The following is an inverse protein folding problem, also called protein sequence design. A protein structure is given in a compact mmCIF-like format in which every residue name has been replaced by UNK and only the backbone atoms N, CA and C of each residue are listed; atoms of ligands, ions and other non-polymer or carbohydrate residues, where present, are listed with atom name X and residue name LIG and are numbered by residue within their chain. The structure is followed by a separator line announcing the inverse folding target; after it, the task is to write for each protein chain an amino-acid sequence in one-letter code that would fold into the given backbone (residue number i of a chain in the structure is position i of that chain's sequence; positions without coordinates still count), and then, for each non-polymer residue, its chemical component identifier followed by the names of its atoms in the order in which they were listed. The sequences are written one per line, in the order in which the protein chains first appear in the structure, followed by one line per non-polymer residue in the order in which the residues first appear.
data_IF_453741394387
#
_entry.id   IF_453741394387
#
_cell.length_a   1.000
_cell.length_b   1.000
_cell.length_c   1.000
_cell.angle_alpha   90.00
_cell.angle_beta   90.00
_cell.angle_gamma   90.00
#
_symmetry.space_group_name_H-M   'P 1'
#
loop_
_entity.id
_entity.type
_entity.pdbx_description
1 polymer ?
#
# COMPACT_ATOMS: atom_id res chain seq x y z
N UNK A 1 24.46 11.06 -4.26
CA UNK A 1 23.93 9.37 -4.93
C UNK A 1 22.48 10.39 -5.04
N UNK A 2 21.71 11.23 -6.17
CA UNK A 2 20.57 11.25 -6.51
C UNK A 2 20.17 9.57 -7.32
N UNK A 3 18.76 9.23 -6.53
CA UNK A 3 18.71 8.12 -7.19
C UNK A 3 16.87 8.66 -7.69
N UNK A 4 16.99 9.26 -9.04
CA UNK A 4 15.81 9.06 -9.64
C UNK A 4 15.34 8.06 -10.35
N UNK A 5 14.26 8.11 -9.63
CA UNK A 5 12.78 6.81 -10.43
C UNK A 5 12.61 7.19 -11.30
N UNK A 6 12.99 6.52 -12.45
CA UNK A 6 12.41 6.90 -13.91
C UNK A 6 10.96 6.25 -14.01
N UNK A 7 10.62 5.45 -13.39
CA UNK A 7 9.05 4.56 -13.29
C UNK A 7 8.57 4.00 -12.35
N UNK A 8 7.50 3.70 -12.63
CA UNK A 8 6.68 2.82 -11.45
C UNK A 8 7.58 1.67 -10.85
N UNK A 9 8.53 1.05 -11.69
CA UNK A 9 9.02 -0.44 -11.82
C UNK A 9 10.57 -0.07 -10.71
N UNK A 10 11.21 1.75 -11.10
CA UNK A 10 12.13 1.33 -9.97
C UNK A 10 11.73 1.54 -8.70
N UNK A 11 10.51 2.53 -8.58
CA UNK A 11 10.03 3.07 -7.42
C UNK A 11 9.27 1.34 -6.30
N UNK A 12 8.59 0.67 -7.26
CA UNK A 12 8.43 -0.70 -6.27
C UNK A 12 10.18 -1.34 -6.19
N UNK A 13 10.76 -1.93 -6.96
CA UNK A 13 11.77 -1.94 -6.39
C UNK A 13 12.87 -1.32 -5.21
N UNK A 14 12.77 -0.06 -5.29
CA UNK A 14 13.53 0.91 -4.27
C UNK A 14 12.41 0.75 -2.69
N UNK A 15 10.83 0.90 -2.56
CA UNK A 15 10.14 0.84 -1.51
C UNK A 15 10.23 -0.85 -1.03
N UNK A 16 10.44 -1.95 -1.94
CA UNK A 16 10.79 -2.68 -1.67
C UNK A 16 12.36 -3.38 -0.55
N UNK A 17 13.24 -2.59 -1.39
CA UNK A 17 14.60 -2.08 -0.83
C UNK A 17 14.54 -1.43 0.87
N UNK A 18 13.88 -0.48 0.68
CA UNK A 18 13.92 0.46 1.74
C UNK A 18 12.99 -0.55 3.38
N UNK A 19 11.70 -1.20 2.70
CA UNK A 19 11.08 -1.89 3.77
C UNK A 19 11.90 -3.23 4.37
N UNK A 20 13.37 -3.79 3.42
CA UNK A 20 14.11 -5.06 3.73
C UNK A 20 15.08 -4.84 4.66
N UNK A 21 15.04 -3.29 4.76
CA UNK A 21 16.84 -2.92 5.82
C UNK A 21 15.84 -2.39 6.62
N UNK A 22 14.55 -1.52 6.51
CA UNK A 22 13.64 -1.68 8.25
C UNK A 22 13.40 -3.17 8.96
N UNK A 23 13.29 -4.32 8.07
CA UNK A 23 12.95 -5.18 8.57
C UNK A 23 13.96 -5.71 9.80
N UNK A 24 15.00 -6.19 9.01
CA UNK A 24 16.44 -6.57 9.14
C UNK A 24 17.33 -6.07 10.29
N UNK A 25 17.33 -4.55 10.33
CA UNK A 25 18.02 -3.68 11.51
C UNK A 25 17.57 -4.01 12.31
N UNK A 26 18.55 -3.97 13.24
CA UNK A 26 17.79 -3.93 14.84
C UNK A 26 18.05 -2.71 15.35
N UNK A 27 18.37 -1.90 15.06
CA UNK A 27 18.45 -0.28 15.30
C UNK A 27 16.76 0.06 14.96
N UNK A 28 15.81 -0.21 13.75
CA UNK A 28 15.07 0.09 13.57
C UNK A 28 14.03 -0.32 14.11
N UNK A 29 14.09 -1.69 14.43
CA UNK A 29 13.24 -2.78 14.96
C UNK A 29 12.15 -2.46 16.12
N UNK A 30 13.05 -1.19 17.05
CA UNK A 30 11.93 -0.48 18.23
C UNK A 30 11.23 0.57 17.90
N UNK A 31 11.99 1.30 17.22
CA UNK A 31 11.23 2.37 16.49
C UNK A 31 10.12 2.33 15.37
N UNK A 32 10.31 1.49 14.27
CA UNK A 32 9.15 1.55 13.34
C UNK A 32 8.83 -0.29 12.96
N UNK A 33 8.08 -0.35 12.89
CA UNK A 33 7.11 -1.64 12.79
C UNK A 33 6.14 -1.16 11.21
N UNK A 34 6.51 -2.49 10.50
CA UNK A 34 5.60 -2.73 9.34
C UNK A 34 4.93 -3.58 9.32
N UNK A 35 3.40 -2.93 9.10
CA UNK A 35 2.15 -3.52 9.56
C UNK A 35 1.55 -5.00 8.45
N UNK A 36 1.22 -5.90 8.51
CA UNK A 36 0.70 -6.54 7.88
C UNK A 36 -0.54 -6.26 7.02
N UNK A 37 -0.45 -6.19 5.57
CA UNK A 37 -1.21 -5.44 4.43
C UNK A 37 -2.43 -5.68 4.75
N UNK A 38 -3.22 -4.63 4.66
CA UNK A 38 -4.93 -5.15 4.56
C UNK A 38 -5.39 -5.51 5.70
N UNK A 39 -4.65 -5.91 6.95
CA UNK A 39 -5.23 -5.74 8.26
C UNK A 39 -5.62 -5.02 9.02
N UNK A 40 -5.51 -3.51 8.52
CA UNK A 40 -5.38 -2.25 9.47
C UNK A 40 -6.63 -2.08 9.52
N UNK A 41 -6.90 -1.13 10.27
CA UNK A 41 -8.49 -0.36 10.83
C UNK A 41 -8.74 0.45 9.76
N UNK A 42 -7.97 1.26 8.72
CA UNK A 42 -7.97 2.09 7.82
C UNK A 42 -7.86 0.81 6.05
N UNK A 43 -8.99 0.82 5.55
CA UNK A 43 -8.76 0.13 4.06
C UNK A 43 -9.03 0.90 2.95
N UNK A 44 -8.31 0.83 1.90
CA UNK A 44 -8.73 1.53 0.81
C UNK A 44 -10.24 0.84 0.07
N UNK A 45 -11.38 1.40 0.18
CA UNK A 45 -12.74 0.72 -0.69
C UNK A 45 -12.40 0.36 -1.95
N UNK A 46 -11.49 0.65 -3.15
CA UNK A 46 -11.23 0.18 -4.17
C UNK A 46 -11.06 -1.22 -4.39
N UNK A 47 -10.27 -1.54 -3.10
CA UNK A 47 -10.09 -3.30 -2.92
C UNK A 47 -11.32 -4.47 -3.08
N UNK A 48 -12.47 -3.84 -2.67
CA UNK A 48 -13.23 -4.53 -2.95
C UNK A 48 -14.52 -4.13 -3.33
N UNK A 49 -14.34 -3.34 -4.52
CA UNK A 49 -15.14 -2.30 -5.29
C UNK A 49 -16.77 -1.95 -4.13
N UNK A 50 -16.10 -1.17 -3.27
CA UNK A 50 -16.44 -0.67 -1.96
C UNK A 50 -17.42 -1.60 -1.25
N UNK A 51 -17.62 -2.54 -1.34
CA UNK A 51 -18.46 -3.39 -0.62
C UNK A 51 -17.72 -3.22 0.61
N UNK A 52 -18.34 -3.49 1.82
CA UNK A 52 -18.14 -3.43 3.43
C UNK A 52 -18.92 -4.50 4.12
N UNK A 53 -17.89 -4.58 5.51
CA UNK A 53 -18.59 -5.60 6.69
C UNK A 53 -18.95 -4.55 8.19
N UNK A 54 -19.11 -5.45 8.95
CA UNK A 54 -19.27 -4.99 9.90
C UNK A 54 -18.10 -4.79 10.60
N UNK A 55 -16.75 -5.38 10.24
CA UNK A 55 -15.50 -5.51 10.88
C UNK A 55 -14.88 -4.47 10.44
N UNK A 56 -15.26 -3.26 9.17
CA UNK A 56 -14.69 -2.65 8.83
C UNK A 56 -15.18 -1.26 9.68
N UNK A 57 -14.02 -0.41 9.90
CA UNK A 57 -13.90 0.72 10.52
C UNK A 57 -14.14 1.59 9.75
N UNK A 58 -13.16 2.36 8.97
CA UNK A 58 -13.03 3.58 7.77
C UNK A 58 -12.27 3.11 6.42
N UNK A 59 -12.76 3.77 5.77
CA UNK A 59 -12.63 3.32 4.11
C UNK A 59 -11.62 4.74 3.72
N UNK A 60 -10.64 4.98 3.50
CA UNK A 60 -9.44 5.84 3.13
C UNK A 60 -9.45 5.85 1.98
N UNK A 61 -9.01 7.04 1.37
CA UNK A 61 -8.26 7.02 -0.61
C UNK A 61 -9.52 7.97 -1.29
N UNK A 62 -10.80 7.92 -0.85
CA UNK A 62 -12.33 8.64 -1.90
C UNK A 62 -11.45 9.45 -2.47
N UNK A 63 -11.35 9.73 -3.64
CA UNK A 63 -11.45 10.74 -4.57
C UNK A 63 -12.39 11.17 -5.17
N UNK A 64 -12.82 12.47 -5.11
CA UNK A 64 -14.06 12.97 -6.01
C UNK A 64 -14.43 12.39 -7.24
N UNK A 65 -12.64 12.23 -8.32
CA UNK A 65 -12.49 12.13 -9.47
C UNK A 65 -12.74 10.84 -10.07
N UNK A 66 -12.52 10.18 -8.89
CA UNK A 66 -12.67 7.98 -9.24
C UNK A 66 -14.07 7.99 -8.92
N UNK A 67 -14.89 8.41 -8.20
CA UNK A 67 -16.39 8.21 -8.06
C UNK A 67 -17.15 7.55 -9.48
N UNK A 68 -17.73 6.14 -9.04
CA UNK A 68 -18.24 5.76 -10.41
C UNK A 68 -17.14 5.62 -11.89
N UNK A 69 -15.82 5.79 -12.04
CA UNK A 69 -15.10 5.84 -12.91
C UNK A 69 -14.88 4.32 -13.29
N UNK A 70 -14.44 4.13 -14.93
CA UNK A 70 -13.69 3.00 -14.92
C UNK A 70 -11.93 3.28 -14.79
N UNK A 71 -11.54 3.57 -13.79
CA UNK A 71 -9.89 3.56 -13.64
C UNK A 71 -9.40 3.22 -12.49
N UNK A 72 -7.97 2.52 -12.14
CA UNK A 72 -7.39 2.69 -11.15
C UNK A 72 -7.91 3.57 -9.92
N UNK A 73 -7.73 2.47 -8.70
CA UNK A 73 -8.42 3.50 -7.18
C UNK A 73 -10.03 3.77 -7.52
N UNK A 74 -10.58 3.51 -8.69
CA UNK A 74 -12.19 4.15 -8.75
C UNK A 74 -12.98 3.16 -7.98
N UNK A 75 -14.37 3.52 -7.20
CA UNK A 75 -15.46 3.60 -5.74
C UNK A 75 -16.23 3.90 -6.31
N UNK A 76 -17.37 3.11 -5.87
CA UNK A 76 -18.82 3.87 -5.90
C UNK A 76 -18.85 4.01 -4.73
N UNK A 77 -20.07 4.84 -4.86
CA UNK A 77 -20.73 5.27 -3.82
C UNK A 77 -21.38 4.25 -2.57
N UNK A 78 -21.14 4.24 -1.14
CA UNK A 78 -21.83 2.96 -0.51
C UNK A 78 -23.05 3.60 0.36
N UNK A 79 -23.21 4.65 -0.25
CA UNK A 79 -24.03 5.44 0.64
C UNK A 79 -25.28 5.93 -0.11
N UNK A 80 -26.95 5.65 0.40
CA UNK A 80 -28.06 5.76 -0.35
C UNK A 80 -28.07 7.21 -0.50
N UNK A 81 -27.22 8.40 -0.14
CA UNK A 81 -26.97 9.90 -0.04
C UNK A 81 -25.81 10.58 0.29
N UNK A 82 -25.49 11.82 -0.28
CA UNK A 82 -24.25 12.70 0.06
C UNK A 82 -24.71 13.79 0.21
N UNK A 83 -25.73 14.01 0.90
CA UNK A 83 -26.81 15.05 1.40
C UNK A 83 -26.97 14.74 2.60
N UNK A 84 -26.17 15.78 3.86
CA UNK A 84 -26.38 15.09 5.14
C UNK A 84 -26.78 16.55 6.05
N UNK A 85 -28.13 16.40 6.89
CA UNK A 85 -28.06 17.30 7.22
C UNK A 85 -27.65 17.86 8.47
N UNK A 86 -26.87 19.00 8.18
CA UNK A 86 -26.30 19.54 9.04
C UNK A 86 -26.68 19.76 10.78
N UNK A 87 -28.19 20.29 10.40
CA UNK A 87 -28.75 20.05 12.08
C UNK A 87 -28.75 18.88 12.80
N UNK A 88 -28.27 17.79 12.61
CA UNK A 88 -28.35 16.59 13.00
C UNK A 88 -26.50 16.00 13.68
N UNK A 89 -25.58 16.79 12.90
CA UNK A 89 -24.15 16.73 13.29
C UNK A 89 -24.39 17.26 15.02
N UNK A 90 -23.61 16.23 15.79
CA UNK A 90 -23.87 16.88 17.31
C UNK A 90 -24.54 16.47 18.12
N UNK A 91 -25.51 15.77 17.21
CA UNK A 91 -27.16 15.09 18.33
C UNK A 91 -26.98 13.59 18.31
N UNK A 92 -27.82 13.34 19.20
CA UNK A 92 -27.84 11.63 19.35
C UNK A 92 -27.93 10.99 18.53
N UNK A 93 -29.13 11.82 16.97
CA UNK A 93 -28.94 11.26 15.78
C UNK A 93 -28.57 11.52 15.28
N UNK A 94 -27.25 11.63 14.80
CA UNK A 94 -26.09 11.70 13.79
C UNK A 94 -26.04 10.71 13.09
N UNK A 95 -26.46 9.38 13.61
CA UNK A 95 -26.30 8.00 12.53
C UNK A 95 -27.17 8.40 11.46
N UNK A 96 -28.27 9.04 11.51
CA UNK A 96 -29.26 9.13 10.30
C UNK A 96 -28.85 9.99 9.11
N UNK A 97 -27.74 10.28 9.27
CA UNK A 97 -26.78 10.93 8.15
C UNK A 97 -26.30 10.03 7.47
N UNK A 98 -25.71 8.67 8.04
CA UNK A 98 -25.08 7.54 7.35
C UNK A 98 -26.10 6.42 6.70
N UNK A 99 -26.90 6.90 6.13
CA UNK A 99 -27.58 6.01 4.98
C UNK A 99 -26.19 4.64 4.16
N UNK A 100 -26.51 4.30 4.79
CA UNK A 100 -25.84 2.69 4.21
C UNK A 100 -26.63 2.58 3.06
N UNK A 101 -26.11 2.05 1.58
CA UNK A 101 -26.93 1.20 0.71
C UNK A 101 -25.88 -0.73 1.03
N UNK A 102 -27.18 -0.83 1.85
CA UNK A 102 -26.75 -2.61 2.12
C UNK A 102 -26.38 -3.47 1.21
N UNK A 103 -26.88 -3.12 -0.04
CA UNK A 103 -26.26 -3.98 -1.51
C UNK A 103 -24.97 -3.91 -1.60
N UNK A 104 -23.75 -3.75 -0.75
CA UNK A 104 -22.72 -3.00 -0.88
C UNK A 104 -22.34 -4.05 0.43
N UNK A 105 -23.50 -3.77 1.73
CA UNK A 105 -23.35 -5.15 2.38
C UNK A 105 -22.50 -6.40 2.50
N UNK A 106 -21.35 -6.86 3.22
CA UNK A 106 -21.11 -8.44 2.94
C UNK A 106 -20.68 -9.29 4.23
N UNK A 107 -20.98 -10.21 4.09
CA UNK A 107 -20.35 -11.20 5.17
C UNK A 107 -18.71 -10.76 5.43
N UNK A 108 -18.25 -10.97 6.86
CA UNK A 108 -16.67 -10.72 7.20
C UNK A 108 -15.83 -11.61 6.50
N UNK A 109 -15.93 -12.83 6.18
CA UNK A 109 -15.25 -13.93 5.84
C UNK A 109 -15.44 -13.59 4.45
N UNK A 110 -16.13 -13.38 3.59
CA UNK A 110 -16.20 -12.53 2.22
C UNK A 110 -15.19 -11.71 1.72
N UNK A 111 -15.06 -10.73 2.61
CA UNK A 111 -14.48 -9.64 2.47
C UNK A 111 -12.92 -10.20 3.09
N UNK A 112 -12.92 -10.69 3.83
CA UNK A 112 -11.48 -10.81 4.31
C UNK A 112 -10.92 -11.73 3.69
N UNK A 113 -11.43 -12.88 2.48
CA UNK A 113 -11.21 -13.52 1.31
C UNK A 113 -10.55 -12.98 0.19
N UNK A 114 -11.37 -11.92 -0.35
CA UNK A 114 -11.11 -11.26 -1.12
C UNK A 114 -9.50 -10.18 -0.86
N UNK A 115 -9.55 -9.98 0.22
CA UNK A 115 -8.77 -9.17 0.96
C UNK A 115 -7.15 -9.41 1.28
N UNK A 116 -7.43 -11.36 1.26
CA UNK A 116 -6.06 -12.51 1.69
C UNK A 116 -5.67 -12.27 0.01
N UNK A 117 -6.47 -12.19 -0.83
CA UNK A 117 -6.12 -12.27 -2.02
C UNK A 117 -5.18 -11.45 -2.63
N UNK A 118 -5.26 -10.24 -2.74
CA UNK A 118 -5.08 -8.83 -2.73
C UNK A 118 -3.54 -9.30 -1.93
N UNK A 119 -3.84 -9.30 -0.74
CA UNK A 119 -2.53 -9.34 -0.02
C UNK A 119 -1.28 -10.59 -0.28
N UNK A 120 -2.17 -11.60 -0.44
CA UNK A 120 -1.44 -12.75 -0.72
C UNK A 120 -0.14 -11.78 -2.50
N UNK A 121 -1.17 -11.18 -3.69
CA UNK A 121 -0.65 -11.05 -4.51
C UNK A 121 0.62 -9.84 -4.30
N UNK A 122 -0.10 -8.90 -3.36
CA UNK A 122 0.73 -8.00 -3.20
C UNK A 122 1.84 -8.62 -2.73
N UNK A 123 1.94 -9.34 -2.06
CA UNK A 123 3.32 -9.84 -0.52
C UNK A 123 4.06 -10.83 -1.89
N UNK A 124 3.90 -11.79 -3.24
CA UNK A 124 3.84 -11.76 -3.96
C UNK A 124 4.88 -10.90 -5.13
N UNK A 125 4.67 -10.18 -5.15
CA UNK A 125 5.12 -8.79 -5.88
C UNK A 125 6.23 -8.34 -4.91
N UNK A 126 6.27 -8.61 -3.84
CA UNK A 126 7.23 -7.41 -2.73
C UNK A 126 8.34 -8.71 -2.48
N UNK A 127 8.31 -9.77 -2.40
CA UNK A 127 9.59 -10.56 -2.66
C UNK A 127 9.93 -10.52 -4.18
N UNK A 128 9.69 -10.90 -4.91
CA UNK A 128 10.23 -10.47 -6.37
C UNK A 128 10.61 -9.53 -6.61
N UNK A 129 10.55 -7.72 -6.48
CA UNK A 129 10.90 -6.72 -6.21
C UNK A 129 11.99 -6.86 -5.10
N UNK A 130 11.61 -6.92 -3.89
CA UNK A 130 13.06 -7.60 -2.89
C UNK A 130 14.45 -8.23 -3.67
N UNK A 131 14.03 -9.47 -4.63
CA UNK A 131 15.08 -9.85 -5.33
C UNK A 131 15.60 -9.47 -5.87
N UNK A 132 14.63 -8.15 -7.30
CA UNK A 132 15.76 -7.70 -7.96
C UNK A 132 16.83 -6.69 -7.05
N UNK A 133 15.91 -5.93 -6.24
CA UNK A 133 16.64 -5.03 -5.56
C UNK A 133 18.47 -5.55 -4.81
N UNK A 134 18.52 -6.90 -4.98
CA UNK A 134 18.89 -7.90 -4.02
C UNK A 134 20.37 -8.43 -4.98
N UNK A 135 19.97 -8.10 -6.35
CA UNK A 135 20.69 -8.62 -7.31
C UNK A 135 21.36 -7.05 -8.14
N UNK A 136 20.69 -5.88 -8.53
CA UNK A 136 21.30 -4.88 -8.77
C UNK A 136 22.27 -4.35 -7.26
N UNK A 137 22.35 -4.51 -5.97
CA UNK A 137 23.10 -4.42 -5.25
C UNK A 137 24.21 -5.34 -4.85
N UNK A 138 24.01 -6.46 -5.38
CA UNK A 138 25.04 -7.02 -5.40
C UNK A 138 26.03 -6.96 -7.35
N UNK A 139 25.39 -6.61 -7.92
CA UNK A 139 25.82 -6.17 -9.12
C UNK A 139 26.88 -4.56 -9.01
N UNK A 140 25.94 -3.78 -8.00
CA UNK A 140 26.91 -2.47 -7.89
C UNK A 140 27.93 -2.60 -7.06
N UNK A 141 28.04 -3.66 -5.87
CA UNK A 141 28.91 -3.94 -4.69
C UNK A 141 30.25 -4.86 -5.65
N UNK A 142 29.68 -5.54 -6.56
CA UNK A 142 31.02 -6.21 -7.77
C UNK A 142 31.77 -5.05 -8.93
N UNK A 143 30.86 -4.03 -9.02
CA UNK A 143 31.67 -2.89 -9.89
C UNK A 143 32.17 -2.28 -9.01
N UNK A 144 31.69 -1.80 -7.66
CA UNK A 144 32.52 -0.99 -6.93
C UNK A 144 34.05 -1.71 -6.59
N UNK A 145 33.81 -3.29 -6.42
CA UNK A 145 35.14 -4.00 -6.38
C UNK A 145 36.15 -3.92 -7.10
N UNK A 146 35.55 -3.67 -8.53
CA UNK A 146 36.34 -4.09 -9.94
C UNK A 146 37.01 -2.62 -9.88
N UNK A 147 36.51 -1.29 -9.58
CA UNK A 147 36.81 0.02 -9.90
C UNK A 147 38.10 0.54 -9.06
N UNK A 148 38.09 -0.17 -7.39
CA UNK A 148 38.87 -0.02 -6.60
C UNK A 148 40.19 -0.84 -6.58
N UNK A 149 39.84 -2.39 -7.92
CA UNK A 149 41.20 -3.11 -7.83
C UNK A 149 41.69 -2.33 -9.30
N UNK A 150 41.02 -1.74 -10.02
CA UNK A 150 41.51 -0.69 -11.11
C UNK A 150 42.24 0.88 -10.96
N UNK A 151 41.78 1.27 -10.09
CA UNK A 151 42.68 2.57 -9.45
C UNK A 151 43.50 1.78 -8.94
N UNK A 152 43.47 0.81 -7.74
CA UNK A 152 45.15 0.73 -7.65
C UNK A 152 46.22 -0.28 -8.42
N UNK A 153 45.67 -0.72 -9.40
CA UNK A 153 46.80 -0.94 -10.21
C UNK A 153 47.29 0.45 -11.41
N UNK A 154 46.55 1.30 -11.24
CA UNK A 154 46.93 2.12 -12.07
C UNK A 154 47.84 3.27 -11.26
N UNK A 155 47.35 3.28 -10.13
CA UNK A 155 48.11 4.18 -9.04
C UNK A 155 50.00 3.36 -8.97
N UNK A 156 50.18 2.36 -9.35
CA UNK A 156 51.10 1.47 -8.85
C UNK A 156 52.15 0.90 -9.74
N UNK A 157 52.18 2.60 -11.20
CA UNK A 157 53.17 2.79 -12.20
C UNK A 157 53.73 3.92 -12.68
#
# INVERSE_FOLDING_TARGET
MEIFFRNYKDLFTYEACVRAQLENNKKWKKKVSVLPKGQSWARDGWLTDSKWSEEDFIFHGWQKRRLNKQAFASWKLPFLSTKFNMSLCGTNSYIENWKYNRTFARNPSEIRAELDTIITLNDNEYYKEKQNAREILANLTKNELIWHNSSISSSNK
#
